data_IF_787262525264
#
_entry.id   IF_787262525264
#
_cell.length_a   1.000
_cell.length_b   1.000
_cell.length_c   1.000
_cell.angle_alpha   90.00
_cell.angle_beta   90.00
_cell.angle_gamma   90.00
#
_symmetry.space_group_name_H-M   'P 1'
#
loop_
_entity.id
_entity.type
_entity.pdbx_description
1 polymer ?
#
# COMPACT_ATOMS: atom_id res chain seq x y z
N UNK A 1 68.19 -2.76 13.78
CA UNK A 1 67.27 -2.10 14.64
C UNK A 1 66.86 -1.00 13.52
N UNK A 2 65.30 -1.88 13.68
CA UNK A 2 64.06 -1.56 12.68
C UNK A 2 63.46 -0.08 13.22
N UNK A 3 63.76 0.62 13.08
CA UNK A 3 62.65 1.45 11.93
C UNK A 3 61.37 1.53 12.05
N UNK A 4 60.76 2.71 12.46
CA UNK A 4 59.63 3.57 12.66
C UNK A 4 58.67 2.99 11.85
N UNK A 5 57.11 2.55 12.12
CA UNK A 5 55.93 2.72 11.30
C UNK A 5 55.02 3.27 12.02
N UNK A 6 54.57 4.73 11.44
CA UNK A 6 53.55 5.27 11.23
C UNK A 6 52.10 4.57 11.10
N UNK A 7 51.58 4.29 11.89
CA UNK A 7 50.12 3.46 11.55
C UNK A 7 49.51 5.19 11.14
N UNK A 8 49.24 4.75 9.52
CA UNK A 8 48.05 5.62 8.98
C UNK A 8 46.53 4.89 9.59
N UNK A 9 46.18 5.62 10.30
CA UNK A 9 44.35 5.84 10.43
C UNK A 9 43.85 5.51 9.06
N UNK A 10 43.56 4.37 8.88
CA UNK A 10 42.11 4.31 7.66
C UNK A 10 41.57 4.88 7.77
N UNK A 11 41.31 6.35 7.64
CA UNK A 11 39.81 6.72 7.47
C UNK A 11 38.61 5.96 6.86
N UNK A 12 37.88 5.01 7.80
CA UNK A 12 36.95 4.86 7.17
C UNK A 12 35.97 5.63 6.89
N UNK A 13 36.25 6.42 5.29
CA UNK A 13 35.23 7.19 5.04
C UNK A 13 34.54 6.43 4.05
N UNK A 14 32.87 5.73 5.16
CA UNK A 14 31.59 5.43 5.21
C UNK A 14 30.98 6.91 4.07
N UNK A 15 31.47 6.84 2.90
CA UNK A 15 30.15 7.67 1.96
C UNK A 15 29.52 6.89 1.87
N UNK A 16 27.84 7.47 2.33
CA UNK A 16 26.93 6.98 2.28
C UNK A 16 26.95 7.69 0.62
N UNK A 17 27.00 5.80 -0.71
CA UNK A 17 26.64 6.06 -1.69
C UNK A 17 25.21 6.17 -1.57
N UNK A 18 24.57 7.26 -1.76
CA UNK A 18 23.31 7.79 -2.19
C UNK A 18 22.36 6.89 -2.60
N UNK A 19 21.51 6.25 -2.48
CA UNK A 19 20.48 5.03 -2.90
C UNK A 19 19.55 5.89 -3.39
N UNK A 20 19.97 6.44 -5.13
CA UNK A 20 18.59 6.31 -5.83
C UNK A 20 18.39 5.71 -6.47
N UNK A 21 16.92 5.55 -6.76
CA UNK A 21 15.99 4.19 -7.42
C UNK A 21 15.15 5.03 -8.13
N UNK A 22 14.95 4.41 -9.15
CA UNK A 22 14.53 4.56 -10.28
C UNK A 22 13.07 3.30 -10.95
N UNK A 23 11.83 4.05 -11.08
CA UNK A 23 10.89 3.13 -11.98
C UNK A 23 11.02 3.01 -13.31
N UNK A 24 11.03 2.12 -14.36
CA UNK A 24 11.12 2.37 -15.82
C UNK A 24 9.36 2.65 -15.79
N UNK A 25 9.03 3.57 -16.66
CA UNK A 25 7.95 3.81 -17.09
C UNK A 25 7.49 3.06 -18.70
N UNK A 26 8.47 3.03 -19.18
CA UNK A 26 8.49 1.72 -20.52
C UNK A 26 9.45 0.61 -20.85
N UNK A 27 9.01 -0.09 -21.67
CA UNK A 27 9.80 -0.99 -22.01
C UNK A 27 10.90 -0.94 -22.69
N UNK A 28 12.14 -1.18 -22.27
CA UNK A 28 13.31 -0.90 -22.57
C UNK A 28 13.63 -2.37 -23.30
N UNK A 29 14.47 -2.23 -24.78
CA UNK A 29 14.74 -3.58 -25.45
C UNK A 29 16.79 -3.05 -25.13
N UNK A 30 17.64 -3.55 -25.47
CA UNK A 30 18.73 -3.56 -25.19
C UNK A 30 19.70 -5.18 -25.84
N UNK A 31 20.41 -4.81 -26.25
CA UNK A 31 21.69 -6.44 -27.43
C UNK A 31 22.85 -6.20 -26.22
N UNK A 32 22.56 -7.50 -25.46
CA UNK A 32 23.76 -7.88 -24.42
C UNK A 32 25.03 -8.10 -25.91
N UNK A 33 26.17 -6.96 -25.24
CA UNK A 33 27.84 -7.66 -26.24
C UNK A 33 28.40 -8.58 -26.11
N UNK A 34 28.12 -9.46 -25.22
CA UNK A 34 28.57 -10.53 -25.18
C UNK A 34 27.60 -11.87 -25.40
N UNK A 35 26.25 -11.78 -25.66
CA UNK A 35 25.58 -12.79 -25.52
C UNK A 35 24.42 -12.60 -27.03
N UNK A 36 25.32 -11.65 -27.80
CA UNK A 36 24.06 -11.13 -28.82
C UNK A 36 22.86 -10.83 -28.90
N UNK A 37 22.09 -11.39 -27.37
CA UNK A 37 20.73 -11.49 -27.35
C UNK A 37 20.09 -10.27 -26.80
N UNK A 38 18.95 -9.97 -27.38
CA UNK A 38 17.97 -8.83 -26.76
C UNK A 38 17.97 -9.56 -25.37
N UNK A 39 18.21 -8.60 -24.42
CA UNK A 39 17.39 -8.07 -23.40
C UNK A 39 16.51 -7.05 -23.62
N UNK A 40 15.32 -7.93 -22.63
CA UNK A 40 13.91 -7.19 -22.68
C UNK A 40 13.57 -6.18 -21.24
N UNK A 41 13.73 -5.45 -20.69
CA UNK A 41 13.80 -5.51 -19.31
C UNK A 41 12.41 -4.24 -19.48
N UNK A 42 10.55 -5.20 -18.52
CA UNK A 42 9.87 -4.59 -19.05
C UNK A 42 9.12 -3.10 -18.00
N UNK A 43 8.27 -2.25 -18.42
CA UNK A 43 7.68 -1.22 -17.59
C UNK A 43 7.44 -1.99 -16.75
N UNK A 44 8.04 -1.09 -15.15
CA UNK A 44 7.59 -1.18 -13.62
C UNK A 44 8.95 -1.57 -13.41
N UNK A 45 9.56 -2.14 -13.64
CA UNK A 45 10.95 -2.54 -13.67
C UNK A 45 11.45 -1.86 -12.36
N UNK A 46 12.30 -1.85 -11.28
CA UNK A 46 13.11 -0.98 -10.68
C UNK A 46 14.52 -1.59 -10.31
N UNK A 47 15.22 0.31 -10.73
CA UNK A 47 16.81 -0.11 -11.27
C UNK A 47 17.43 0.85 -10.04
N UNK A 48 18.27 0.18 -9.62
CA UNK A 48 18.94 1.78 -8.63
C UNK A 48 20.06 2.54 -9.76
N UNK A 49 20.59 3.69 -9.53
CA UNK A 49 21.54 4.62 -10.00
C UNK A 49 22.96 3.77 -9.88
N UNK A 50 23.66 4.03 -10.88
CA UNK A 50 25.07 3.79 -11.32
C UNK A 50 25.59 5.08 -11.21
N UNK A 51 26.64 5.41 -10.23
CA UNK A 51 27.07 6.43 -10.41
C UNK A 51 28.78 6.10 -11.54
N UNK A 52 28.92 6.76 -12.75
CA UNK A 52 29.99 6.44 -13.54
C UNK A 52 31.44 6.57 -13.08
N UNK A 53 31.85 6.24 -12.09
CA UNK A 53 33.07 6.68 -11.70
C UNK A 53 33.96 7.03 -13.20
N UNK A 54 34.07 8.22 -13.41
CA UNK A 54 35.09 8.57 -14.90
C UNK A 54 36.55 8.34 -14.23
N UNK A 55 37.05 7.56 -15.20
CA UNK A 55 38.17 7.15 -15.25
C UNK A 55 38.60 7.50 -16.39
N UNK A 56 39.05 9.00 -16.87
CA UNK A 56 40.17 9.58 -17.81
C UNK A 56 39.17 9.48 -19.21
N UNK A 57 38.04 9.78 -19.44
CA UNK A 57 38.15 10.07 -20.72
C UNK A 57 37.55 11.66 -21.25
N UNK A 58 38.40 12.20 -21.28
CA UNK A 58 38.11 13.53 -22.13
C UNK A 58 37.56 13.20 -23.76
N UNK A 59 35.87 13.73 -23.68
CA UNK A 59 35.19 13.47 -24.79
C UNK A 59 34.68 15.16 -25.11
N UNK A 60 35.23 15.64 -25.97
CA UNK A 60 34.01 16.78 -26.13
C UNK A 60 32.80 16.71 -25.99
N UNK A 61 32.09 17.55 -25.47
CA UNK A 61 30.64 17.79 -25.84
C UNK A 61 30.27 17.87 -27.06
N UNK A 62 29.38 16.66 -27.57
CA UNK A 62 28.75 17.44 -28.97
C UNK A 62 27.11 17.59 -28.59
N UNK A 63 27.13 18.92 -29.52
CA UNK A 63 25.54 19.58 -28.77
C UNK A 63 24.69 18.35 -29.37
N UNK A 64 23.97 17.85 -28.43
CA UNK A 64 22.88 16.81 -28.32
C UNK A 64 22.73 16.08 -27.35
N UNK A 65 23.74 15.27 -26.72
CA UNK A 65 23.35 14.19 -25.92
C UNK A 65 22.42 14.28 -25.03
N UNK A 66 21.60 13.44 -25.29
CA UNK A 66 20.29 13.07 -24.72
C UNK A 66 20.72 12.27 -23.41
N UNK A 67 20.51 12.89 -21.95
CA UNK A 67 20.94 12.59 -20.86
C UNK A 67 20.27 10.96 -20.96
N UNK A 68 21.37 10.20 -20.67
CA UNK A 68 21.28 9.06 -20.34
C UNK A 68 21.26 8.60 -18.72
N UNK A 69 20.99 7.90 -18.10
CA UNK A 69 21.06 7.33 -16.60
C UNK A 69 21.00 5.70 -16.80
N UNK A 70 22.32 5.61 -16.06
CA UNK A 70 22.99 4.16 -15.98
C UNK A 70 22.16 3.25 -14.48
N UNK A 71 20.98 1.82 -14.77
CA UNK A 71 20.19 1.59 -14.24
C UNK A 71 21.26 0.19 -13.76
N UNK A 72 21.06 0.02 -12.71
CA UNK A 72 21.51 -1.79 -12.45
C UNK A 72 20.14 -2.57 -11.94
N UNK A 73 19.40 -3.04 -12.83
CA UNK A 73 17.86 -4.03 -12.97
C UNK A 73 18.04 -4.31 -11.15
N UNK A 74 17.30 -4.69 -10.70
CA UNK A 74 16.93 -5.53 -9.33
C UNK A 74 16.10 -6.31 -9.53
N UNK A 75 15.50 -6.66 -10.53
CA UNK A 75 14.35 -7.81 -10.64
C UNK A 75 15.44 -8.82 -11.35
N UNK A 76 16.34 -8.34 -12.31
CA UNK A 76 17.09 -8.89 -13.19
C UNK A 76 18.73 -9.07 -12.35
N UNK A 77 19.35 -10.16 -11.77
CA UNK A 77 20.55 -9.40 -11.57
C UNK A 77 21.71 -9.39 -12.49
N UNK A 78 22.57 -8.75 -12.51
CA UNK A 78 23.33 -8.10 -13.17
C UNK A 78 23.40 -7.53 -14.82
N UNK A 79 21.79 -7.18 -14.80
CA UNK A 79 21.54 -6.53 -15.88
C UNK A 79 21.81 -4.95 -15.56
N UNK A 80 22.49 -4.54 -16.36
CA UNK A 80 22.85 -3.20 -16.73
C UNK A 80 22.08 -2.45 -17.28
N UNK A 81 21.33 -1.03 -17.64
CA UNK A 81 20.86 -0.16 -18.88
C UNK A 81 21.63 0.89 -18.84
N UNK A 82 21.18 1.75 -19.57
CA UNK A 82 21.10 3.11 -20.15
C UNK A 82 19.77 3.66 -20.70
N UNK A 83 19.11 4.04 -19.78
CA UNK A 83 17.91 4.51 -19.97
C UNK A 83 18.03 6.17 -20.48
N UNK A 84 16.66 6.53 -21.45
CA UNK A 84 16.62 8.09 -21.55
C UNK A 84 15.81 8.60 -20.33
N UNK A 85 16.15 10.12 -19.59
CA UNK A 85 15.85 10.53 -18.54
C UNK A 85 14.05 10.55 -18.16
N UNK A 86 13.55 10.72 -19.56
CA UNK A 86 11.96 10.58 -19.62
C UNK A 86 11.38 9.13 -19.64
N UNK A 87 11.73 8.42 -19.75
CA UNK A 87 11.67 6.82 -19.63
C UNK A 87 11.28 6.16 -18.30
N UNK A 88 12.14 7.25 -17.04
CA UNK A 88 12.11 6.60 -15.68
C UNK A 88 11.27 7.68 -14.72
N UNK A 89 11.40 7.37 -13.48
CA UNK A 89 11.00 7.94 -12.54
C UNK A 89 11.39 7.93 -11.11
N UNK A 90 12.07 8.93 -10.80
CA UNK A 90 12.63 8.59 -9.17
C UNK A 90 11.52 8.29 -8.78
N UNK A 91 12.33 7.37 -8.01
CA UNK A 91 11.06 7.17 -6.52
C UNK A 91 11.90 6.73 -4.87
N UNK A 92 11.36 7.14 -4.07
CA UNK A 92 12.08 7.19 -2.58
C UNK A 92 12.41 5.93 -2.04
N UNK A 93 12.96 5.64 -1.23
CA UNK A 93 13.71 4.17 -0.98
C UNK A 93 12.18 3.44 -0.53
N UNK A 94 11.72 3.84 0.07
CA UNK A 94 10.26 3.64 1.37
C UNK A 94 9.54 2.60 0.11
N UNK A 95 9.50 3.54 -1.00
CA UNK A 95 8.24 3.01 -2.44
C UNK A 95 9.08 2.48 -2.67
N UNK A 96 10.11 2.21 -3.03
CA UNK A 96 11.04 1.24 -3.91
C UNK A 96 10.73 -0.34 -3.30
N UNK A 97 10.98 -0.25 -2.11
CA UNK A 97 10.85 -1.52 -0.87
C UNK A 97 9.52 -2.06 -0.94
N UNK A 98 8.37 -1.00 -1.08
CA UNK A 98 7.30 -1.91 -1.24
C UNK A 98 7.06 -2.34 -2.34
N UNK A 99 7.33 -1.49 -3.60
CA UNK A 99 7.12 -1.77 -4.76
C UNK A 99 7.96 -3.34 -5.49
N UNK A 100 9.28 -3.30 -4.92
CA UNK A 100 10.01 -4.43 -5.11
C UNK A 100 9.44 -5.43 -4.97
N UNK A 101 8.79 -5.84 -3.58
CA UNK A 101 7.99 -7.40 -3.46
C UNK A 101 6.95 -7.78 -4.61
N UNK A 102 6.40 -6.82 -5.52
CA UNK A 102 5.50 -7.20 -6.08
C UNK A 102 6.26 -7.39 -7.04
N UNK A 103 6.26 -8.88 -7.83
CA UNK A 103 6.14 -9.69 -8.88
C UNK A 103 6.50 -9.37 -10.02
N UNK A 104 5.13 -9.43 -10.22
CA UNK A 104 4.54 -8.75 -11.81
C UNK A 104 4.50 -7.17 -12.22
N UNK A 105 5.81 -6.87 -12.67
CA UNK A 105 6.28 -5.73 -13.26
C UNK A 105 4.56 -4.70 -13.53
N UNK A 106 3.95 -5.10 -14.51
CA UNK A 106 2.69 -4.61 -14.79
C UNK A 106 1.77 -3.97 -13.79
N UNK A 107 1.25 -5.12 -12.73
CA UNK A 107 0.79 -4.72 -11.34
C UNK A 107 1.34 -4.01 -10.71
N UNK A 108 2.63 -3.78 -10.30
CA UNK A 108 3.87 -2.79 -9.71
C UNK A 108 3.61 -1.78 -10.64
N UNK A 109 3.56 -1.19 -11.48
CA UNK A 109 3.60 -0.19 -12.60
C UNK A 109 2.14 0.44 -12.35
N UNK A 110 0.98 -0.35 -12.48
CA UNK A 110 -0.26 0.00 -12.77
C UNK A 110 -0.94 0.56 -11.10
N UNK A 111 0.12 0.35 -9.72
CA UNK A 111 -0.01 0.24 -8.62
C UNK A 111 1.00 1.80 -8.30
N UNK A 112 1.75 1.95 -8.45
CA UNK A 112 2.69 3.05 -9.08
C UNK A 112 2.05 4.51 -9.49
N UNK A 113 1.37 4.20 -10.79
CA UNK A 113 -0.03 5.44 -11.10
C UNK A 113 -0.86 5.90 -10.35
N UNK A 114 -1.39 4.89 -9.47
CA UNK A 114 -2.61 4.89 -8.15
C UNK A 114 -1.45 6.07 -7.02
N UNK A 115 -1.78 7.02 -7.31
CA UNK A 115 -1.18 7.84 -5.55
C UNK A 115 -1.91 7.64 -4.69
N UNK A 116 -3.18 7.85 -5.02
CA UNK A 116 -3.97 7.73 -3.64
C UNK A 116 -4.14 6.17 -2.89
N UNK A 117 -3.78 5.05 -3.80
CA UNK A 117 -3.62 3.75 -3.22
C UNK A 117 -1.91 3.71 -2.80
N UNK A 118 -1.24 4.28 -3.37
CA UNK A 118 0.26 4.48 -2.90
C UNK A 118 0.13 5.23 -1.33
N UNK A 119 -0.87 6.25 -1.36
CA UNK A 119 -0.65 7.13 0.03
C UNK A 119 -0.84 6.66 0.92
N UNK A 120 -2.39 5.43 0.98
CA UNK A 120 -2.77 4.86 2.10
C UNK A 120 -2.28 3.47 2.34
N UNK A 121 -1.24 3.15 0.97
CA UNK A 121 -0.02 1.86 1.43
C UNK A 121 0.77 2.17 2.30
N UNK A 122 1.34 3.31 1.89
CA UNK A 122 1.86 4.06 3.13
C UNK A 122 2.27 4.38 4.44
N UNK A 123 0.91 4.24 4.84
CA UNK A 123 -0.06 4.13 6.39
C UNK A 123 0.23 2.73 6.69
N UNK A 124 0.18 1.48 6.19
CA UNK A 124 -0.04 0.36 6.67
C UNK A 124 0.99 0.12 7.54
N UNK A 125 0.80 -0.19 9.21
CA UNK A 125 1.93 -0.83 9.98
C UNK A 125 0.92 -1.98 10.87
N UNK A 126 2.06 -2.39 11.07
CA UNK A 126 1.53 -3.64 11.96
C UNK A 126 0.23 -3.12 13.03
N UNK A 127 -0.82 -3.54 13.04
CA UNK A 127 -2.15 -4.03 14.02
C UNK A 127 -2.98 -2.92 13.06
N UNK A 128 -2.73 -2.57 11.53
CA UNK A 128 -3.30 -1.74 10.57
C UNK A 128 -4.71 -3.22 10.36
N UNK A 129 -6.22 -2.63 10.19
CA UNK A 129 -6.95 -3.66 9.56
C UNK A 129 -6.64 -3.24 8.01
N UNK A 130 -6.94 -4.23 7.45
CA UNK A 130 -6.78 -5.10 5.82
C UNK A 130 -8.09 -5.54 5.46
N UNK A 131 -8.16 -5.30 4.31
CA UNK A 131 -8.30 -6.50 2.81
C UNK A 131 -7.57 -7.01 2.12
N UNK A 132 -7.72 -8.38 2.42
CA UNK A 132 -6.53 -9.53 1.37
C UNK A 132 -7.14 -9.96 0.61
N UNK A 133 -6.40 -9.55 -0.68
CA UNK A 133 -6.68 -10.34 -1.87
C UNK A 133 -5.80 -11.89 -2.45
N UNK A 134 -6.80 -12.84 -2.05
CA UNK A 134 -5.68 -14.23 -2.35
C UNK A 134 -5.43 -14.87 -3.60
N UNK A 135 -6.90 -15.02 -4.13
CA UNK A 135 -6.97 -15.80 -5.68
C UNK A 135 -7.97 -15.23 -6.40
N UNK A 136 -7.94 -14.93 -8.08
CA UNK A 136 -8.87 -14.47 -8.75
C UNK A 136 -9.72 -15.55 -8.58
N UNK A 137 -11.27 -14.29 -8.50
CA UNK A 137 -12.45 -14.59 -8.03
C UNK A 137 -13.27 -15.43 -6.40
N UNK A 138 -11.90 -15.28 -5.83
CA UNK A 138 -12.42 -15.12 -4.22
C UNK A 138 -12.59 -13.80 -4.58
N UNK A 139 -13.91 -13.27 -3.20
CA UNK A 139 -13.41 -11.77 -2.35
C UNK A 139 -12.27 -11.37 -1.93
N UNK A 140 -12.51 -10.12 -1.16
CA UNK A 140 -11.61 -9.96 -0.02
C UNK A 140 -11.69 -10.26 1.12
N UNK A 141 -10.65 -10.75 2.24
CA UNK A 141 -10.63 -11.47 3.32
C UNK A 141 -10.40 -10.31 4.07
N UNK A 142 -11.26 -10.24 5.25
CA UNK A 142 -10.45 -9.14 6.37
C UNK A 142 -9.08 -9.88 6.95
N UNK A 143 -8.54 -9.07 7.83
CA UNK A 143 -7.37 -9.30 8.23
C UNK A 143 -6.80 -7.96 9.12
N UNK A 144 -5.55 -8.59 9.81
CA UNK A 144 -4.75 -7.80 10.69
C UNK A 144 -3.51 -8.12 10.26
N UNK A 145 -2.90 -6.86 9.94
CA UNK A 145 -1.37 -6.62 9.72
C UNK A 145 -0.83 -7.19 10.87
N UNK A 146 0.34 -8.02 11.19
CA UNK A 146 1.27 -8.78 12.52
C UNK A 146 2.68 -8.70 11.76
N UNK A 147 2.84 -8.67 10.53
CA UNK A 147 4.22 -8.22 10.11
C UNK A 147 4.21 -7.56 8.92
N UNK A 148 5.52 -6.66 8.93
CA UNK A 148 6.04 -5.76 8.09
C UNK A 148 7.19 -5.51 8.00
N UNK A 149 7.69 -6.35 7.03
CA UNK A 149 9.71 -6.42 6.47
C UNK A 149 9.61 -7.02 5.44
N UNK A 150 11.02 -7.57 5.22
CA UNK A 150 11.74 -8.11 4.23
C UNK A 150 11.80 -10.47 4.48
N UNK A 151 11.31 -10.80 4.06
CA UNK A 151 11.42 -12.09 4.15
C UNK A 151 12.74 -12.82 3.97
N UNK A 152 13.08 -12.10 2.51
CA UNK A 152 14.55 -13.04 2.82
C UNK A 152 16.18 -11.69 2.63
N UNK A 153 16.86 -12.14 3.15
CA UNK A 153 17.95 -10.77 3.37
C UNK A 153 18.68 -10.52 2.49
N UNK A 154 18.48 -9.71 1.30
CA UNK A 154 19.09 -9.22 0.21
C UNK A 154 20.55 -8.16 0.53
N UNK A 155 21.24 -8.25 -0.65
CA UNK A 155 22.61 -7.31 0.14
C UNK A 155 22.17 -5.43 -1.22
N UNK A 156 21.34 -5.46 -1.44
CA UNK A 156 20.83 -4.35 -1.93
C UNK A 156 20.00 -3.70 -1.24
N UNK A 157 18.39 -3.85 -1.89
CA UNK A 157 17.57 -3.49 -1.95
C UNK A 157 16.56 -4.62 -1.71
N UNK A 158 15.92 -4.52 -0.31
CA UNK A 158 14.78 -6.14 0.15
C UNK A 158 13.39 -5.85 -0.22
N UNK A 159 12.61 -6.48 -0.98
CA UNK A 159 11.26 -6.09 -0.56
C UNK A 159 10.70 -6.53 0.20
N UNK A 160 9.39 -5.70 0.57
CA UNK A 160 8.84 -5.53 1.77
C UNK A 160 7.66 -6.39 1.76
N UNK A 161 7.31 -7.40 2.67
CA UNK A 161 6.08 -8.08 2.70
C UNK A 161 5.34 -7.56 3.95
N UNK A 162 3.98 -8.30 4.21
CA UNK A 162 3.19 -8.14 5.35
C UNK A 162 2.98 -9.18 5.76
N UNK A 163 2.74 -9.81 6.67
CA UNK A 163 2.16 -11.11 7.05
C UNK A 163 1.07 -10.41 8.20
N UNK A 164 0.26 -11.53 7.00
CA UNK A 164 -1.06 -10.62 7.87
C UNK A 164 -2.18 -12.10 8.53
N UNK A 165 -2.76 -11.61 9.47
CA UNK A 165 -3.40 -12.94 9.61
C UNK A 165 -5.09 -12.67 9.66
N UNK A 166 -5.52 -13.23 8.87
CA UNK A 166 -7.36 -13.77 8.76
C UNK A 166 -7.84 -13.52 9.44
N UNK A 167 -8.96 -12.96 9.21
CA UNK A 167 -10.40 -12.80 10.02
C UNK A 167 -11.70 -13.31 10.11
N UNK A 168 -12.09 -14.18 10.63
CA UNK A 168 -13.79 -13.96 10.12
C UNK A 168 -14.21 -15.48 9.26
N UNK A 169 -14.50 -14.83 8.01
CA UNK A 169 -14.50 -15.63 6.56
C UNK A 169 -13.41 -15.81 5.89
N UNK A 170 -12.49 -15.17 6.77
CA UNK A 170 -10.77 -15.13 6.13
C UNK A 170 -10.51 -16.65 6.51
N UNK A 171 -11.02 -16.71 8.06
CA UNK A 171 -10.00 -18.37 8.67
C UNK A 171 -9.71 -19.27 8.17
N UNK A 172 -8.39 -20.18 8.39
CA UNK A 172 -8.28 -21.06 7.29
C UNK A 172 -8.37 -20.95 5.60
N UNK A 173 -8.21 -19.75 5.46
CA UNK A 173 -8.01 -19.49 4.29
C UNK A 173 -5.97 -19.03 4.07
N UNK A 174 -5.31 -18.85 5.06
CA UNK A 174 -4.17 -18.71 4.94
C UNK A 174 -3.03 -19.86 4.83
N UNK A 175 -1.97 -19.97 4.80
CA UNK A 175 -1.08 -20.74 4.34
C UNK A 175 0.28 -21.15 5.90
N UNK A 176 0.24 -20.04 6.69
CA UNK A 176 0.97 -20.60 7.49
C UNK A 176 0.52 -20.02 9.12
N UNK A 177 1.31 -20.26 10.21
CA UNK A 177 0.82 -19.87 11.62
C UNK A 177 1.54 -18.61 11.64
N UNK A 178 2.68 -17.95 10.42
CA UNK A 178 2.97 -17.02 10.88
C UNK A 178 4.65 -17.28 10.47
N UNK A 179 5.07 -18.33 10.13
CA UNK A 179 6.53 -18.44 10.20
C UNK A 179 7.09 -18.43 8.60
N UNK A 180 8.09 -18.59 8.52
CA UNK A 180 8.79 -18.39 7.14
C UNK A 180 10.28 -18.95 7.02
N UNK A 181 10.15 -19.62 6.48
CA UNK A 181 11.64 -20.82 6.57
C UNK A 181 11.90 -21.00 7.69
N UNK A 182 11.39 -21.64 8.79
CA UNK A 182 12.13 -22.02 9.38
C UNK A 182 12.05 -20.59 10.72
N UNK A 183 11.76 -19.76 10.74
CA UNK A 183 11.45 -18.07 10.85
C UNK A 183 10.32 -18.03 11.58
N UNK A 184 10.15 -17.74 12.92
CA UNK A 184 8.75 -17.07 13.47
C UNK A 184 8.87 -15.76 13.10
N UNK A 185 7.83 -14.99 12.50
CA UNK A 185 7.65 -13.86 12.25
C UNK A 185 6.68 -12.77 13.32
N UNK A 186 5.58 -13.55 13.33
CA UNK A 186 4.53 -13.35 13.99
C UNK A 186 4.00 -14.68 14.37
N UNK A 187 2.83 -14.66 14.95
CA UNK A 187 1.83 -15.53 15.32
C UNK A 187 0.58 -15.45 15.64
N UNK A 188 -0.18 -16.75 14.95
CA UNK A 188 -1.71 -16.80 14.82
C UNK A 188 -2.42 -18.03 14.74
N UNK A 189 -3.24 -18.52 14.49
CA UNK A 189 -4.12 -19.60 14.16
C UNK A 189 -3.36 -20.30 12.80
N UNK A 190 -3.64 -22.03 12.90
CA UNK A 190 -3.15 -22.64 12.09
C UNK A 190 -4.89 -21.83 10.87
N UNK A 191 -3.58 -22.03 9.55
CA UNK A 191 -4.18 -21.98 8.25
C UNK A 191 -4.68 -20.37 8.25
N UNK A 192 -4.31 -19.34 9.03
CA UNK A 192 -5.43 -18.29 9.56
C UNK A 192 -3.69 -16.84 8.86
N UNK A 193 -2.57 -17.38 8.68
CA UNK A 193 -1.79 -16.69 8.34
C UNK A 193 -1.44 -16.37 6.94
N UNK A 194 -1.02 -15.36 6.42
CA UNK A 194 -0.52 -15.25 5.10
C UNK A 194 0.78 -14.28 4.81
N UNK A 195 1.89 -14.42 4.23
CA UNK A 195 2.43 -13.47 3.87
C UNK A 195 2.22 -12.76 2.32
N UNK A 196 2.16 -11.63 2.59
CA UNK A 196 1.64 -10.81 0.54
C UNK A 196 2.33 -9.39 0.55
N UNK A 197 2.62 -9.54 -0.36
CA UNK A 197 3.24 -7.88 -1.22
C UNK A 197 1.79 -7.05 -1.39
N UNK A 198 2.24 -5.55 -1.22
CA UNK A 198 1.33 -4.46 -1.28
C UNK A 198 -0.01 -5.07 -1.78
N UNK A 199 0.09 -5.09 -3.64
CA UNK A 199 -0.78 -5.41 -4.96
C UNK A 199 -2.14 -6.14 -3.94
N UNK A 200 -1.61 -7.29 -3.26
CA UNK A 200 -2.87 -7.92 -2.08
C UNK A 200 -3.58 -7.36 -1.20
N UNK A 201 -3.50 -5.84 -1.18
CA UNK A 201 -3.36 -5.44 0.76
C UNK A 201 -4.49 -4.16 0.13
N UNK A 202 -5.07 -3.84 0.87
CA UNK A 202 -6.08 -2.63 0.83
C UNK A 202 -6.31 -2.11 1.84
N UNK A 203 -5.95 -1.12 2.64
CA UNK A 203 -6.13 -0.65 4.20
C UNK A 203 -7.45 -0.26 4.04
N UNK A 204 -8.39 -0.44 5.06
CA UNK A 204 -9.81 -0.59 5.73
C UNK A 204 -9.26 0.85 6.38
N UNK A 205 -10.01 1.50 6.18
CA UNK A 205 -10.30 2.77 7.21
C UNK A 205 -10.80 2.63 8.21
N UNK A 206 -10.25 3.17 9.14
CA UNK A 206 -11.04 3.19 10.51
C UNK A 206 -11.98 3.91 9.91
N UNK A 207 -13.57 3.02 9.27
CA UNK A 207 -14.92 4.06 10.10
C UNK A 207 -14.82 4.54 11.35
N UNK A 208 -14.56 5.34 11.72
CA UNK A 208 -14.65 5.94 13.07
C UNK A 208 -15.96 5.64 13.90
N UNK A 209 -15.55 4.55 14.86
CA UNK A 209 -15.95 3.46 15.54
C UNK A 209 -17.51 4.31 15.13
N UNK A 210 -18.24 3.44 14.55
CA UNK A 210 -19.70 3.20 14.34
C UNK A 210 -20.02 2.49 15.06
N UNK A 211 -20.09 3.45 16.70
CA UNK A 211 -21.20 3.18 17.09
C UNK A 211 -22.64 3.48 16.41
N UNK A 212 -23.45 2.33 16.52
CA UNK A 212 -24.64 2.04 16.61
C UNK A 212 -24.86 3.33 16.60
N UNK A 213 -25.19 4.37 16.07
CA UNK A 213 -25.36 6.04 16.41
C UNK A 213 -26.75 5.95 15.49
N UNK A 214 -27.76 5.57 15.28
CA UNK A 214 -29.49 6.10 14.84
C UNK A 214 -29.29 7.48 14.88
N UNK A 215 -28.06 8.39 14.74
CA UNK A 215 -27.98 9.60 14.75
C UNK A 215 -27.86 10.03 13.23
N UNK A 216 -29.45 10.16 13.08
CA UNK A 216 -29.17 10.77 11.75
C UNK A 216 -28.26 12.15 11.60
N UNK A 217 -27.17 12.37 10.97
CA UNK A 217 -26.18 13.53 10.81
C UNK A 217 -26.88 14.50 9.73
N UNK A 218 -26.77 15.87 10.04
CA UNK A 218 -27.34 16.61 9.53
C UNK A 218 -26.63 16.52 8.20
N UNK A 219 -27.43 16.30 6.64
CA UNK A 219 -26.89 16.30 5.27
C UNK A 219 -26.96 17.86 4.94
N UNK A 220 -25.64 18.49 4.56
CA UNK A 220 -25.57 19.71 4.14
C UNK A 220 -25.96 19.19 2.71
N UNK A 221 -26.89 20.21 2.89
CA UNK A 221 -27.32 20.86 1.60
C UNK A 221 -27.00 20.24 0.12
N UNK A 222 -28.10 20.14 -0.61
CA UNK A 222 -28.67 20.24 -1.59
C UNK A 222 -30.54 19.28 -1.83
N UNK A 223 -31.18 20.89 -1.39
CA UNK A 223 -32.58 20.66 -2.18
C UNK A 223 -32.87 19.65 -2.40
N UNK A 224 -33.86 18.73 -1.82
CA UNK A 224 -35.29 18.54 -1.90
C UNK A 224 -35.78 18.72 -0.14
N UNK A 225 -36.83 19.65 -0.14
CA UNK A 225 -37.28 20.38 1.27
C UNK A 225 -38.30 18.86 1.83
N UNK A 226 -37.57 18.10 2.30
CA UNK A 226 -38.24 17.05 3.48
C UNK A 226 -39.35 17.79 3.95
N UNK A 227 -40.80 17.64 3.97
CA UNK A 227 -41.82 18.22 4.79
C UNK A 227 -41.28 18.05 5.92
N UNK A 228 -41.60 19.37 7.24
CA UNK A 228 -41.48 19.68 8.40
C UNK A 228 -41.67 18.12 9.05
N UNK A 229 -40.80 17.14 9.71
CA UNK A 229 -41.85 16.09 10.58
C UNK A 229 -42.76 16.53 11.97
N UNK A 230 -44.03 16.35 11.52
CA UNK A 230 -44.83 16.85 12.79
C UNK A 230 -45.05 15.86 13.43
N UNK A 231 -45.86 16.03 14.83
CA UNK A 231 -46.27 14.95 15.60
C UNK A 231 -47.28 14.34 15.03
N UNK A 232 -47.69 13.10 15.33
CA UNK A 232 -48.42 12.65 14.38
C UNK A 232 -47.68 11.86 13.22
N UNK A 233 -47.26 12.44 12.60
CA UNK A 233 -46.67 11.63 10.96
C UNK A 233 -46.64 10.44 10.97
N UNK A 234 -47.01 9.92 10.57
CA UNK A 234 -47.02 8.74 9.97
C UNK A 234 -45.41 8.45 9.11
N UNK A 235 -44.68 7.91 9.23
CA UNK A 235 -42.77 6.90 9.37
C UNK A 235 -42.54 6.13 9.02
N UNK A 236 -41.76 6.05 7.59
CA UNK A 236 -40.76 4.80 7.85
C UNK A 236 -39.61 4.47 8.14
N UNK A 237 -38.88 3.47 8.75
CA UNK A 237 -37.77 3.50 9.07
C UNK A 237 -37.12 2.03 8.59
N UNK A 238 -35.77 2.26 7.51
CA UNK A 238 -34.90 1.01 7.32
C UNK A 238 -33.96 0.91 8.53
N UNK A 239 -34.58 -0.49 9.03
CA UNK A 239 -33.38 -0.64 10.49
C UNK A 239 -32.90 -1.93 9.66
N UNK A 240 -31.69 -2.51 9.03
CA UNK A 240 -30.92 -3.27 8.34
C UNK A 240 -31.63 -3.60 6.94
N UNK A 241 -32.21 -4.66 6.46
CA UNK A 241 -32.19 -4.75 5.13
C UNK A 241 -34.42 -4.70 5.57
N UNK A 242 -34.96 -4.56 6.65
CA UNK A 242 -36.47 -4.56 7.22
C UNK A 242 -36.89 -3.09 7.24
N UNK A 243 -37.92 -2.79 6.80
CA UNK A 243 -39.10 -1.50 6.38
C UNK A 243 -39.83 -1.45 7.39
N UNK A 244 -39.64 -1.03 8.61
CA UNK A 244 -40.66 -0.53 9.99
C UNK A 244 -41.37 0.73 9.13
N UNK A 245 -42.76 0.54 10.13
CA UNK A 245 -43.74 1.55 10.29
C UNK A 245 -43.99 2.30 11.83
N UNK A 246 -43.96 3.61 11.47
CA UNK A 246 -44.82 4.11 12.97
C UNK A 246 -44.97 5.53 13.13
N UNK A 247 -45.21 6.12 14.13
CA UNK A 247 -46.27 7.67 13.95
C UNK A 247 -45.03 8.23 14.64
N UNK A 248 -44.98 9.47 14.61
CA UNK A 248 -43.89 10.94 15.63
C UNK A 248 -45.09 10.65 16.29
N UNK A 249 -44.31 10.60 17.93
CA UNK A 249 -44.86 10.82 19.27
C UNK A 249 -44.21 12.07 19.79
N UNK A 250 -42.99 12.39 19.18
CA UNK A 250 -42.30 13.91 19.92
C UNK A 250 -41.03 14.15 18.84
N UNK A 251 -40.95 15.40 18.98
CA UNK A 251 -40.07 15.93 17.81
C UNK A 251 -39.17 17.27 18.12
N UNK A 252 -38.70 17.43 19.13
CA UNK A 252 -37.75 18.56 19.97
C UNK A 252 -36.21 18.60 20.25
N UNK A 253 -35.27 19.27 20.56
CA UNK A 253 -34.18 19.18 21.29
C UNK A 253 -34.60 18.85 23.10
N UNK A 254 -33.64 17.58 23.22
CA UNK A 254 -33.65 17.25 24.74
C UNK A 254 -32.84 18.17 25.32
N UNK A 255 -33.43 18.25 27.29
CA UNK A 255 -32.47 18.88 27.65
C UNK A 255 -30.99 18.25 28.09
N UNK A 256 -30.21 19.50 27.88
CA UNK A 256 -28.59 18.65 28.32
C UNK A 256 -27.94 18.04 27.20
N UNK A 257 -28.77 17.60 26.09
CA UNK A 257 -27.98 16.99 24.45
C UNK A 257 -28.50 18.19 23.38
N UNK A 258 -28.60 19.52 23.77
CA UNK A 258 -28.70 20.73 22.57
C UNK A 258 -27.74 20.62 21.78
N UNK A 259 -26.30 20.16 21.80
CA UNK A 259 -25.74 19.87 20.60
C UNK A 259 -25.78 18.63 19.38
N UNK A 260 -26.66 18.07 20.07
CA UNK A 260 -26.69 16.72 19.18
C UNK A 260 -28.02 16.87 18.28
N UNK A 261 -28.67 18.16 18.13
CA UNK A 261 -29.63 17.81 17.68
C UNK A 261 -31.01 17.80 17.42
N UNK A 262 -32.10 17.74 16.72
CA UNK A 262 -33.79 17.68 17.17
C UNK A 262 -33.61 15.99 17.24
N UNK A 263 -34.53 15.72 18.44
CA UNK A 263 -34.61 14.10 18.69
C UNK A 263 -36.57 14.00 18.04
N UNK A 264 -36.10 12.43 17.25
CA UNK A 264 -37.73 12.15 16.80
C UNK A 264 -38.17 10.79 17.61
N UNK A 265 -38.99 10.80 18.56
CA UNK A 265 -39.35 9.88 18.93
C UNK A 265 -40.97 9.51 17.97
N UNK A 266 -40.46 7.84 17.77
CA UNK A 266 -41.76 7.18 16.68
C UNK A 266 -42.32 5.90 17.74
N UNK A 267 -43.11 5.94 17.71
CA UNK A 267 -44.09 4.87 17.97
C UNK A 267 -44.37 3.68 17.13
N UNK A 268 -43.44 2.61 16.76
CA UNK A 268 -43.45 1.57 16.27
C UNK A 268 -44.85 0.86 16.30
N UNK A 269 -45.28 0.48 15.44
CA UNK A 269 -46.93 -0.76 14.87
C UNK A 269 -46.30 -1.89 15.56
N UNK A 270 -46.76 -2.65 16.24
CA UNK A 270 -46.18 -3.96 16.45
C UNK A 270 -46.94 -4.52 15.51
N UNK A 271 -47.13 -5.19 14.49
CA UNK A 271 -47.55 -6.34 13.95
C UNK A 271 -47.81 -7.27 14.74
N UNK A 272 -48.43 -7.91 15.31
CA UNK A 272 -49.18 -8.94 16.50
C UNK A 272 -49.95 -10.19 15.52
N UNK A 273 -48.83 -11.22 15.09
CA UNK A 273 -49.84 -12.26 14.33
C UNK A 273 -49.85 -13.69 14.95
#
# INVERSE_FOLDING_TARGET
MSSNLWGQEKSSSSYWEERIFYLLVQECSLLDKQTQKQIKVPRGSIGQFVQERSAHSRSIPSKSKKVQIALKILDQTHTLVFVDDKDVIEITEKLAELLLAITNCEERYSLFRNKARLSRALQIETGSAVRVFLRPGDGHYPGVVRYRGPLLPERSLTGIFFGVELLEDGRGQGFTEGSYQGKQLFRCDEECGVFVALDKLELCEEDDDELESDYASPVDTNTTEIPPLEINSRVSLKIGESMEFGTVIFCDVLPGKESLGYFVGVDMVSFIF
#
